data_IF_542092477635
#
_entry.id   IF_542092477635
#
_cell.length_a   1.000
_cell.length_b   1.000
_cell.length_c   1.000
_cell.angle_alpha   90.00
_cell.angle_beta   90.00
_cell.angle_gamma   90.00
#
_symmetry.space_group_name_H-M   'P 1'
#
loop_
_entity.id
_entity.type
_entity.pdbx_description
1 polymer ?
#
# COMPACT_ATOMS: atom_id res chain seq x y z
N UNK A 1 5.69 1.85 -45.42
CA UNK A 1 5.73 2.53 -44.40
C UNK A 1 5.59 2.05 -42.89
N UNK A 2 6.45 1.53 -42.44
CA UNK A 2 6.23 0.83 -41.21
C UNK A 2 5.88 1.79 -40.47
N UNK A 3 4.79 1.63 -39.44
CA UNK A 3 4.23 2.08 -38.75
C UNK A 3 4.63 1.60 -37.55
N UNK A 4 5.56 2.17 -36.34
CA UNK A 4 6.03 1.35 -35.17
C UNK A 4 4.42 1.06 -34.18
N UNK A 5 4.66 0.30 -34.07
CA UNK A 5 3.50 0.34 -32.68
C UNK A 5 4.10 0.93 -31.58
N UNK A 6 3.17 1.34 -30.84
CA UNK A 6 3.50 1.96 -29.48
C UNK A 6 3.61 0.90 -28.61
N UNK A 7 5.10 0.79 -27.82
CA UNK A 7 5.13 -0.56 -26.85
C UNK A 7 4.49 -0.09 -25.75
N UNK A 8 3.65 -1.58 -25.04
CA UNK A 8 2.90 -1.09 -23.86
C UNK A 8 3.95 -2.01 -22.64
N UNK A 9 3.76 -1.15 -21.92
CA UNK A 9 4.36 -1.95 -20.61
C UNK A 9 5.31 -1.06 -20.31
N UNK A 10 5.90 -0.12 -19.74
CA UNK A 10 6.58 0.69 -18.55
C UNK A 10 5.84 -0.39 -17.49
N UNK A 11 6.58 -1.33 -17.25
CA UNK A 11 6.82 -1.94 -15.50
C UNK A 11 6.77 -1.08 -14.71
N UNK A 12 6.44 -0.19 -14.07
CA UNK A 12 6.29 0.88 -13.53
C UNK A 12 6.15 -0.18 -11.65
N UNK A 13 7.42 -0.08 -11.44
CA UNK A 13 7.98 -1.25 -9.71
C UNK A 13 7.06 -0.31 -9.22
N UNK A 14 5.89 -1.07 -8.56
CA UNK A 14 5.20 -0.95 -7.54
C UNK A 14 5.76 -0.87 -6.41
N UNK A 15 6.97 -0.53 -6.22
CA UNK A 15 7.96 -0.28 -5.04
C UNK A 15 7.49 -0.18 -3.94
N UNK A 16 6.34 1.20 -3.82
CA UNK A 16 5.41 1.78 -2.87
C UNK A 16 4.78 0.45 -1.94
N UNK A 17 4.25 -0.79 -2.10
CA UNK A 17 4.00 -1.97 -1.93
C UNK A 17 4.40 -2.91 -0.66
N UNK A 18 6.12 -2.52 -1.13
CA UNK A 18 7.20 -2.73 0.21
C UNK A 18 6.45 -2.07 1.71
N UNK A 19 5.89 -1.21 1.35
CA UNK A 19 5.55 -0.41 2.52
C UNK A 19 4.75 -0.66 3.87
N UNK A 20 3.76 -1.63 2.81
CA UNK A 20 2.70 -2.81 3.64
C UNK A 20 3.39 -3.68 4.61
N UNK A 21 4.39 -4.04 4.29
CA UNK A 21 5.22 -4.89 4.68
C UNK A 21 6.16 -4.55 6.28
N UNK A 22 5.82 -3.07 6.34
CA UNK A 22 6.46 -2.79 7.67
C UNK A 22 5.68 -2.73 8.79
N UNK A 23 4.07 -2.79 9.08
CA UNK A 23 3.82 -3.30 9.91
C UNK A 23 4.19 -4.90 10.39
N UNK A 24 4.06 -5.84 9.18
CA UNK A 24 4.89 -6.93 9.45
C UNK A 24 6.16 -7.26 9.87
N UNK A 25 6.81 -6.51 9.57
CA UNK A 25 8.03 -6.73 10.33
C UNK A 25 8.36 -6.20 11.52
N UNK A 26 7.61 -5.15 11.33
CA UNK A 26 7.49 -4.74 13.45
C UNK A 26 6.89 -5.49 14.16
N UNK A 27 5.95 -6.00 13.81
CA UNK A 27 5.20 -7.29 14.45
C UNK A 27 5.96 -8.41 14.62
N UNK A 28 6.49 -8.92 13.58
CA UNK A 28 7.02 -10.47 13.61
C UNK A 28 8.90 -10.35 14.35
N UNK A 29 9.12 -8.93 13.70
CA UNK A 29 10.88 -8.68 14.25
C UNK A 29 10.78 -8.68 15.53
N UNK A 30 10.04 -7.33 16.64
CA UNK A 30 10.26 -7.24 17.68
C UNK A 30 8.86 -7.56 18.64
N UNK A 31 8.44 -8.66 17.93
CA UNK A 31 7.13 -9.58 18.81
C UNK A 31 8.31 -10.25 20.08
N UNK A 32 9.59 -11.12 19.30
CA UNK A 32 10.14 -11.40 21.10
C UNK A 32 10.84 -10.41 21.78
N UNK A 33 11.36 -9.40 21.28
CA UNK A 33 11.56 -8.51 22.36
C UNK A 33 10.87 -7.52 23.36
N UNK A 34 9.74 -7.40 23.31
CA UNK A 34 8.42 -7.65 23.29
C UNK A 34 8.05 -8.35 24.69
N UNK A 35 7.98 -9.85 24.14
CA UNK A 35 7.30 -10.45 25.27
C UNK A 35 8.23 -10.73 26.43
N UNK A 36 9.73 -10.64 26.98
CA UNK A 36 10.48 -10.58 27.74
C UNK A 36 10.58 -9.04 28.74
N UNK A 37 10.04 -8.35 27.70
CA UNK A 37 9.91 -7.04 28.38
C UNK A 37 8.75 -6.65 29.58
N UNK A 38 9.78 -6.94 30.89
CA UNK A 38 8.62 -6.22 32.36
C UNK A 38 8.29 -5.45 32.51
N UNK A 39 8.52 -4.25 31.58
CA UNK A 39 7.83 -3.07 31.84
C UNK A 39 5.95 -3.14 31.58
N UNK A 40 5.54 -2.60 32.76
CA UNK A 40 4.11 -1.83 32.55
C UNK A 40 3.74 -0.74 32.25
N UNK A 41 3.66 -0.14 31.08
CA UNK A 41 3.50 1.15 31.00
C UNK A 41 1.90 1.46 31.71
N UNK A 42 1.44 2.39 32.39
CA UNK A 42 -0.32 2.63 33.03
C UNK A 42 -0.19 1.73 33.64
N UNK A 43 0.37 0.41 34.18
CA UNK A 43 -0.09 -1.13 35.15
C UNK A 43 -0.61 -1.66 33.49
N UNK A 44 -0.21 -1.61 32.90
CA UNK A 44 -1.29 -2.54 31.50
C UNK A 44 0.02 -3.62 30.88
N UNK A 45 -0.29 -4.83 31.00
CA UNK A 45 1.01 -5.77 29.75
C UNK A 45 1.86 -4.99 29.10
N UNK A 46 3.20 -5.18 28.70
CA UNK A 46 3.82 -4.34 27.40
C UNK A 46 3.11 -4.84 26.00
N UNK A 47 2.91 -6.23 25.85
CA UNK A 47 1.90 -6.82 24.66
C UNK A 47 1.05 -5.99 24.29
N UNK A 48 0.31 -5.55 25.60
CA UNK A 48 -1.32 -5.06 25.25
C UNK A 48 -1.02 -3.56 24.36
N UNK A 49 0.15 -2.66 25.09
CA UNK A 49 0.64 -1.26 24.85
C UNK A 49 0.79 -1.49 23.58
N UNK A 50 1.88 -2.34 22.74
CA UNK A 50 2.77 -2.75 21.86
C UNK A 50 1.60 -2.85 20.75
N UNK A 51 0.22 -3.99 20.78
CA UNK A 51 -0.36 -3.89 20.13
C UNK A 51 -1.16 -2.84 19.81
N UNK A 52 -2.05 -1.83 20.56
CA UNK A 52 -2.22 -0.91 20.21
C UNK A 52 -1.47 0.16 19.29
N UNK A 53 -0.25 0.10 19.78
CA UNK A 53 0.63 0.87 18.86
C UNK A 53 0.50 0.32 17.04
N UNK A 54 0.54 -0.91 17.02
CA UNK A 54 0.30 -1.65 16.14
C UNK A 54 -0.61 -1.32 15.53
N UNK A 55 -1.49 -0.98 15.73
CA UNK A 55 -3.03 -0.32 15.06
C UNK A 55 -1.99 1.22 14.36
N UNK A 56 -2.15 1.97 15.61
CA UNK A 56 -1.52 2.98 14.54
C UNK A 56 -0.63 3.26 13.96
N UNK A 57 0.15 2.84 14.42
CA UNK A 57 1.65 2.17 12.72
C UNK A 57 1.28 1.76 11.43
N UNK A 58 0.20 0.55 12.00
CA UNK A 58 -0.63 0.57 10.80
C UNK A 58 -1.32 1.33 9.98
N UNK A 59 -2.34 1.99 10.77
CA UNK A 59 -2.70 3.13 10.24
C UNK A 59 -2.51 4.29 9.68
N UNK A 60 -1.50 4.23 10.08
CA UNK A 60 -0.49 5.57 9.59
C UNK A 60 0.25 5.03 7.93
N UNK A 61 0.78 3.82 8.08
CA UNK A 61 1.54 3.23 6.75
C UNK A 61 0.38 2.97 5.67
N UNK A 62 -0.74 2.36 5.73
CA UNK A 62 -1.94 2.38 4.69
C UNK A 62 -2.16 4.05 4.38
N UNK A 63 -2.82 5.07 5.59
CA UNK A 63 -2.76 6.77 5.07
C UNK A 63 -1.65 7.07 4.12
N UNK A 64 -0.31 6.70 4.30
CA UNK A 64 0.95 7.20 3.59
C UNK A 64 1.10 6.62 2.42
N UNK A 65 1.01 5.14 2.19
CA UNK A 65 0.58 4.21 1.23
C UNK A 65 -0.62 4.94 0.15
N UNK A 66 -1.79 5.46 0.74
CA UNK A 66 -2.98 6.24 -0.44
C UNK A 66 -2.03 7.91 -0.53
N UNK A 67 -1.46 8.36 0.02
CA UNK A 67 -1.28 10.06 -0.23
C UNK A 67 0.18 9.67 -1.22
N UNK A 68 0.56 8.57 -0.88
CA UNK A 68 1.62 8.50 -1.99
C UNK A 68 1.21 8.22 -3.45
N UNK A 69 -0.19 7.17 -3.52
CA UNK A 69 -0.82 6.71 -4.76
C UNK A 69 -1.67 7.80 -5.28
N UNK A 70 -2.30 8.76 -4.46
CA UNK A 70 -2.83 9.94 -5.06
C UNK A 70 -1.69 10.92 -5.74
N UNK A 71 -0.55 10.89 -5.08
CA UNK A 71 0.64 11.87 -5.81
C UNK A 71 1.31 11.04 -7.29
N UNK A 72 1.27 9.34 -7.10
CA UNK A 72 1.78 8.69 -8.41
C UNK A 72 0.76 8.82 -9.57
N UNK A 73 -0.22 9.54 -9.72
CA UNK A 73 -1.54 9.74 -10.59
C UNK A 73 -2.43 8.62 -11.17
N UNK A 74 -2.98 7.49 -10.00
CA UNK A 74 -3.08 6.27 -9.98
C UNK A 74 -4.82 6.68 -10.76
N UNK A 75 -5.11 7.28 -10.22
CA UNK A 75 -6.80 8.03 -10.68
C UNK A 75 -6.77 8.18 -11.78
N UNK A 76 -5.63 8.69 -12.44
CA UNK A 76 -6.03 10.08 -13.68
C UNK A 76 -5.48 8.23 -15.19
N UNK A 77 -4.86 7.03 -14.29
CA UNK A 77 -4.34 6.20 -15.70
C UNK A 77 -5.78 5.19 -15.31
N UNK A 78 -6.21 4.76 -13.70
CA UNK A 78 -7.78 3.79 -14.27
C UNK A 78 -8.94 4.75 -14.85
N UNK A 79 -8.95 6.41 -14.97
CA UNK A 79 -9.88 6.81 -15.43
C UNK A 79 -9.85 7.08 -17.34
N UNK A 80 -8.17 6.43 -17.47
CA UNK A 80 -7.94 6.34 -19.27
C UNK A 80 -8.55 5.33 -19.32
N UNK A 81 -8.13 4.29 -18.44
CA UNK A 81 -8.20 2.66 -19.01
C UNK A 81 -9.85 2.31 -18.89
N UNK A 82 -10.43 3.43 -18.21
CA UNK A 82 -11.98 3.12 -17.79
C UNK A 82 -12.80 3.42 -19.22
N UNK A 83 -12.19 4.81 -20.07
CA UNK A 83 -12.49 5.38 -21.30
C UNK A 83 -12.14 4.64 -22.07
N UNK A 84 -10.85 4.25 -22.57
CA UNK A 84 -10.86 3.16 -23.43
C UNK A 84 -11.49 1.77 -23.63
N UNK A 85 -11.75 0.95 -22.14
CA UNK A 85 -13.14 0.21 -22.09
C UNK A 85 -14.25 0.07 -22.61
N UNK A 86 -14.56 1.21 -22.11
CA UNK A 86 -16.05 1.95 -22.41
C UNK A 86 -16.32 2.03 -23.71
N UNK A 87 -15.21 2.65 -24.64
CA UNK A 87 -15.31 2.65 -26.36
C UNK A 87 -15.76 1.56 -27.29
N UNK A 88 -15.65 0.12 -26.92
CA UNK A 88 -15.51 -0.76 -27.82
C UNK A 88 -17.46 -1.39 -27.92
N UNK A 89 -18.09 -0.92 -27.45
CA UNK A 89 -19.39 -1.88 -27.24
C UNK A 89 -20.20 -0.99 -27.49
N UNK A 90 -19.83 0.04 -28.03
CA UNK A 90 -21.21 0.98 -28.87
C UNK A 90 -21.75 1.32 -30.15
N UNK A 91 -20.39 0.91 -31.06
CA UNK A 91 -20.80 1.18 -32.83
C UNK A 91 -20.91 -0.18 -33.96
N UNK A 92 -21.89 -1.22 -33.03
CA UNK A 92 -22.72 -1.61 -34.35
C UNK A 92 -24.00 -2.01 -34.22
N UNK A 93 -25.13 -0.90 -34.18
CA UNK A 93 -26.40 -1.06 -34.58
C UNK A 93 -26.54 -0.33 -35.76
#
# INVERSE_FOLDING_TARGET
>A
MSHTAPKPGATRSHWYRWLLVIPFLWQAGLAPAVNDVALTPFGVPFPMFWQMTGIVVTSLVIGLVFRLDRLAGVEEEEAAFLVATSEPLGEQQ
#
